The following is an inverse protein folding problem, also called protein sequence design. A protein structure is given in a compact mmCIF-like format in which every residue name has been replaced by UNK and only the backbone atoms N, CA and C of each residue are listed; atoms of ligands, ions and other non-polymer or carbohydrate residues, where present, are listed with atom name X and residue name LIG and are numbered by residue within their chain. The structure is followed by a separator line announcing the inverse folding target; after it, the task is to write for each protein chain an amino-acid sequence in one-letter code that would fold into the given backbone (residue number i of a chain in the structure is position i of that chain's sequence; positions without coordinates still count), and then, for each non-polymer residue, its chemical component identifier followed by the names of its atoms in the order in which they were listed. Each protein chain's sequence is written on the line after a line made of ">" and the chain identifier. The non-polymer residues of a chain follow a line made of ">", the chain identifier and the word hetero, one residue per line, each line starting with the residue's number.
data_IF_032870067272
#
_entry.id   IF_032870067272
#
_cell.length_a   1.000
_cell.length_b   1.000
_cell.length_c   1.000
_cell.angle_alpha   90.00
_cell.angle_beta   90.00
_cell.angle_gamma   90.00
#
_symmetry.space_group_name_H-M   'P 1'
#
loop_
_entity.id
_entity.type
_entity.pdbx_description
1 polymer ?
#
# COMPACT_ATOMS: atom_id res chain seq x y z
N UNK A 1 -6.10 -30.93 29.18
CA UNK A 1 -4.70 -31.27 27.73
C UNK A 1 -4.44 -30.05 27.30
N UNK A 2 -3.26 -28.99 27.90
CA UNK A 2 -3.29 -27.44 27.07
C UNK A 2 -2.68 -28.15 25.89
N UNK A 3 -3.69 -27.63 24.59
CA UNK A 3 -3.03 -27.16 23.54
C UNK A 3 -2.30 -25.85 23.14
N UNK A 4 -0.68 -25.89 23.64
CA UNK A 4 -0.49 -24.61 23.59
C UNK A 4 -0.46 -24.64 21.51
N UNK A 5 -0.98 -23.63 21.39
CA UNK A 5 -0.89 -23.14 19.53
C UNK A 5 0.61 -22.92 19.30
N UNK A 6 1.20 -23.47 18.97
CA UNK A 6 2.73 -22.70 18.47
C UNK A 6 2.45 -21.43 17.57
N UNK A 7 2.68 -20.51 17.73
CA UNK A 7 2.41 -18.97 17.39
C UNK A 7 3.33 -19.15 16.44
N UNK A 8 4.00 -19.64 15.47
CA UNK A 8 4.82 -19.68 14.39
C UNK A 8 4.55 -18.91 13.62
N UNK A 9 5.16 -17.28 13.70
CA UNK A 9 5.42 -16.37 12.85
C UNK A 9 5.39 -16.79 11.50
N UNK A 10 3.77 -16.98 10.31
CA UNK A 10 3.91 -17.41 9.05
C UNK A 10 4.39 -16.55 8.74
N UNK A 11 5.67 -15.95 8.08
CA UNK A 11 6.02 -14.88 7.31
C UNK A 11 5.06 -15.29 5.84
N UNK A 12 4.03 -15.29 5.48
CA UNK A 12 3.52 -15.06 4.54
C UNK A 12 4.32 -14.38 3.43
N UNK A 13 4.14 -14.37 2.14
CA UNK A 13 4.93 -13.35 0.91
C UNK A 13 3.64 -12.18 0.19
N UNK A 14 2.61 -12.84 0.40
CA UNK A 14 1.02 -11.97 0.32
C UNK A 14 0.05 -11.85 1.29
N UNK A 15 -0.87 -10.71 1.42
CA UNK A 15 -1.87 -10.77 2.42
C UNK A 15 -3.02 -10.85 2.03
N UNK A 16 -4.03 -12.14 2.83
CA UNK A 16 -5.14 -13.09 1.75
C UNK A 16 -6.14 -11.91 2.00
N UNK A 17 -7.53 -12.09 1.31
CA UNK A 17 -8.73 -11.46 0.94
C UNK A 17 -9.13 -10.78 2.32
N UNK A 18 -8.82 -11.96 3.29
CA UNK A 18 -9.90 -12.14 4.60
C UNK A 18 -8.96 -10.71 5.22
N UNK A 19 -8.19 -10.57 5.22
CA UNK A 19 -7.35 -9.86 6.64
C UNK A 19 -6.91 -8.85 5.56
N UNK A 20 -7.08 -8.35 4.10
CA UNK A 20 -7.16 -7.21 3.00
C UNK A 20 -8.56 -6.68 3.55
N UNK A 21 -9.73 -7.15 3.58
CA UNK A 21 -10.96 -6.75 4.06
C UNK A 21 -10.52 -5.90 5.39
N UNK A 22 -10.00 -6.84 6.13
CA UNK A 22 -10.12 -6.37 7.36
C UNK A 22 -9.20 -5.02 7.80
N UNK A 23 -8.15 -4.96 7.34
CA UNK A 23 -7.60 -3.64 6.75
C UNK A 23 -8.06 -2.69 6.56
N UNK A 24 -8.80 -2.75 4.96
CA UNK A 24 -9.49 -1.59 4.52
C UNK A 24 -10.83 -0.83 6.07
N UNK A 25 -11.49 -2.12 6.65
CA UNK A 25 -12.50 -1.66 7.44
C UNK A 25 -12.64 -1.26 8.54
N UNK A 26 -11.20 -1.36 8.96
CA UNK A 26 -10.79 -1.09 10.59
C UNK A 26 -10.53 0.23 10.61
N UNK A 27 -11.46 0.96 11.79
CA UNK A 27 -10.76 2.63 11.94
C UNK A 27 -9.76 2.37 12.81
N UNK A 28 -8.79 3.34 11.96
CA UNK A 28 -7.97 3.62 12.94
C UNK A 28 -7.81 5.38 12.81
N UNK A 29 -8.17 5.69 14.02
CA UNK A 29 -7.92 6.88 14.71
C UNK A 29 -6.67 8.18 14.76
N UNK A 30 -5.68 6.80 14.69
CA UNK A 30 -4.30 7.92 14.54
C UNK A 30 -3.89 7.87 13.28
N UNK A 31 -4.04 9.56 12.86
CA UNK A 31 -3.54 9.71 11.81
C UNK A 31 -2.03 9.17 11.18
N UNK A 32 -1.38 9.08 12.10
CA UNK A 32 -0.26 8.20 11.02
C UNK A 32 -0.11 6.80 11.23
N UNK A 33 -0.78 6.20 11.69
CA UNK A 33 -1.15 4.29 11.36
C UNK A 33 -2.04 4.45 10.35
N UNK A 34 -3.27 5.44 10.28
CA UNK A 34 -3.97 5.49 8.70
C UNK A 34 -3.33 5.99 7.56
N UNK A 35 -2.86 6.51 7.70
CA UNK A 35 -1.40 7.14 6.34
C UNK A 35 -0.70 5.81 6.07
N UNK A 36 -0.40 5.20 6.73
CA UNK A 36 0.52 4.29 6.69
C UNK A 36 -0.04 2.68 5.70
N UNK A 37 -1.69 2.55 6.35
CA UNK A 37 -2.81 1.76 5.92
C UNK A 37 -2.28 2.16 4.34
N UNK A 38 -2.99 3.58 4.28
CA UNK A 38 -3.72 4.01 2.84
C UNK A 38 -2.26 4.10 1.86
N UNK A 39 -1.08 4.02 2.31
CA UNK A 39 -0.04 3.76 1.60
C UNK A 39 0.56 2.43 1.33
N UNK A 40 -0.25 1.44 2.00
CA UNK A 40 -0.07 0.22 2.23
C UNK A 40 -1.12 -0.24 0.99
N UNK A 41 -2.50 0.19 1.01
CA UNK A 41 -3.38 0.50 0.23
C UNK A 41 -3.46 0.25 -1.30
N UNK A 42 -2.79 1.88 -1.19
CA UNK A 42 -2.45 1.94 -2.78
C UNK A 42 -1.40 1.17 -3.84
N UNK A 43 -0.39 1.16 -2.71
CA UNK A 43 0.89 -0.14 -3.38
C UNK A 43 0.58 -1.58 -3.61
N UNK A 44 -0.94 -1.66 -3.18
CA UNK A 44 -1.57 -3.47 -3.30
C UNK A 44 -2.43 -2.72 -4.23
N UNK A 45 -3.18 -1.88 -4.73
CA UNK A 45 -3.69 -1.52 -5.57
C UNK A 45 -2.93 -1.37 -7.02
N UNK A 46 -1.37 -0.92 -6.91
CA UNK A 46 -0.89 -0.34 -7.96
C UNK A 46 0.44 -1.51 -8.18
N UNK A 47 1.29 -2.21 -7.23
CA UNK A 47 2.33 -2.52 -7.64
C UNK A 47 3.51 -2.34 -7.67
N UNK A 48 3.54 -0.91 -6.80
CA UNK A 48 5.01 0.11 -7.07
C UNK A 48 5.38 -0.68 -5.44
N UNK A 49 6.87 -0.47 -5.78
CA UNK A 49 7.55 -1.09 -4.27
C UNK A 49 7.42 0.79 -3.97
N UNK A 50 7.85 0.55 -2.18
CA UNK A 50 7.93 1.33 -1.49
C UNK A 50 9.15 2.56 -2.63
N UNK A 51 9.96 2.14 -2.98
CA UNK A 51 10.88 3.18 -3.53
C UNK A 51 10.28 4.30 -4.83
N UNK A 52 9.29 3.44 -5.78
CA UNK A 52 8.74 4.02 -6.36
C UNK A 52 7.93 4.34 -5.94
N UNK A 53 7.02 4.47 -5.02
CA UNK A 53 6.29 5.58 -4.33
C UNK A 53 6.80 6.39 -4.00
N UNK A 54 8.10 6.35 -3.42
CA UNK A 54 8.91 7.31 -2.80
C UNK A 54 9.58 8.67 -3.85
N UNK A 55 9.09 8.22 -5.16
CA UNK A 55 10.22 9.22 -6.19
C UNK A 55 8.85 9.55 -7.12
N UNK A 56 7.57 8.48 -6.61
CA UNK A 56 6.09 8.66 -7.46
C UNK A 56 5.63 10.65 -7.30
N UNK A 57 5.72 11.12 -8.72
CA UNK A 57 5.17 12.21 -8.71
C UNK A 57 4.22 12.87 -9.37
N UNK A 58 3.83 14.39 -9.58
CA UNK A 58 3.16 14.97 -11.02
C UNK A 58 2.89 14.27 -12.37
N UNK A 59 4.11 14.41 -12.49
CA UNK A 59 4.36 14.06 -13.74
C UNK A 59 4.56 12.55 -14.21
N UNK A 60 4.05 11.87 -13.28
CA UNK A 60 3.82 10.20 -13.71
C UNK A 60 2.47 10.53 -13.46
N UNK A 61 1.62 10.93 -13.07
CA UNK A 61 0.00 10.88 -13.44
C UNK A 61 -0.39 11.58 -14.97
N UNK A 62 -0.95 10.87 -15.97
CA UNK A 62 -1.01 10.89 -16.96
C UNK A 62 -2.86 10.94 -17.09
N UNK A 63 -3.42 11.98 -17.41
CA UNK A 63 -5.06 11.43 -17.30
C UNK A 63 -5.66 11.36 -19.40
N UNK A 64 -6.32 10.35 -19.22
CA UNK A 64 -6.50 10.30 -21.01
C UNK A 64 -7.64 11.28 -21.00
N UNK A 65 -8.09 11.37 -22.15
CA UNK A 65 -9.67 11.77 -22.71
C UNK A 65 -10.84 11.47 -22.31
N UNK A 66 -10.89 10.26 -21.55
CA UNK A 66 -12.16 9.84 -20.94
C UNK A 66 -11.99 9.98 -20.00
N UNK A 67 -11.09 10.79 -18.86
CA UNK A 67 -11.04 10.27 -17.50
C UNK A 67 -10.27 9.98 -16.84
N UNK A 68 -9.55 8.56 -17.45
CA UNK A 68 -9.51 7.63 -16.68
C UNK A 68 -7.33 8.37 -16.61
N UNK A 69 -7.14 7.68 -15.01
CA UNK A 69 -5.72 8.20 -14.81
C UNK A 69 -5.00 6.95 -14.56
N UNK A 70 -4.06 7.04 -15.15
CA UNK A 70 -2.58 6.24 -15.12
C UNK A 70 -1.72 6.87 -14.36
N UNK A 71 -0.90 6.05 -13.72
CA UNK A 71 1.22 5.84 -13.56
C UNK A 71 1.69 5.69 -14.62
N UNK A 72 2.66 6.38 -15.27
CA UNK A 72 3.65 6.06 -16.15
C UNK A 72 4.89 5.91 -15.38
N UNK A 73 5.76 5.33 -15.16
CA UNK A 73 6.96 5.56 -14.30
C UNK A 73 7.91 4.59 -14.79
N UNK A 74 9.20 5.39 -14.44
CA UNK A 74 9.93 3.90 -14.45
C UNK A 74 10.76 3.38 -13.18
N UNK A 75 10.47 2.34 -13.22
CA UNK A 75 11.00 1.23 -11.61
C UNK A 75 11.90 1.35 -11.64
N UNK A 76 12.12 2.16 -10.00
CA UNK A 76 13.64 2.16 -9.73
C UNK A 76 14.53 1.01 -10.02
N UNK A 77 14.31 -0.08 -9.21
CA UNK A 77 14.69 -1.21 -9.38
C UNK A 77 14.94 -1.72 -10.97
N UNK A 78 14.24 -1.80 -11.32
CA UNK A 78 14.62 -2.89 -12.68
C UNK A 78 15.02 -1.38 -14.26
N UNK A 79 14.86 -0.17 -13.73
CA UNK A 79 14.40 0.51 -15.10
C UNK A 79 13.97 0.53 -16.17
N UNK A 80 12.52 -0.36 -15.61
CA UNK A 80 11.72 -0.89 -17.03
C UNK A 80 10.35 0.44 -16.41
N UNK A 81 9.89 0.96 -17.69
CA UNK A 81 8.73 1.40 -17.67
C UNK A 81 7.37 0.79 -16.98
N UNK A 82 6.70 1.19 -16.47
CA UNK A 82 5.40 0.61 -16.04
C UNK A 82 4.43 1.47 -16.01
N UNK A 83 3.53 1.17 -16.75
CA UNK A 83 2.04 1.67 -16.98
C UNK A 83 0.72 1.32 -15.73
N UNK A 84 0.25 1.99 -15.51
CA UNK A 84 -0.41 1.23 -14.60
C UNK A 84 -2.15 1.87 -14.43
N UNK A 85 -3.35 1.10 -14.82
CA UNK A 85 -4.78 2.03 -14.54
C UNK A 85 -4.63 1.87 -13.07
N UNK A 86 -5.33 3.20 -12.88
CA UNK A 86 -5.65 3.40 -11.67
C UNK A 86 -7.13 3.17 -11.20
N UNK A 87 -7.45 2.41 -10.32
CA UNK A 87 -8.74 2.28 -9.60
C UNK A 87 -9.43 3.77 -8.69
N UNK A 88 -10.23 3.23 -8.59
CA UNK A 88 -11.06 4.80 -8.31
C UNK A 88 -10.42 4.96 -6.46
N UNK A 89 -10.35 3.76 -5.89
CA UNK A 89 -9.98 3.64 -4.55
C UNK A 89 -8.10 4.47 -4.46
N UNK A 90 -7.63 4.23 -5.49
CA UNK A 90 -6.52 4.46 -5.82
C UNK A 90 -6.35 6.21 -5.94
N UNK A 91 -7.27 6.87 -6.90
CA UNK A 91 -7.67 8.00 -6.84
C UNK A 91 -7.73 8.67 -5.84
N UNK A 92 -9.03 8.23 -4.95
CA UNK A 92 -9.44 8.47 -3.61
C UNK A 92 -7.76 8.51 -2.84
N UNK A 93 -7.26 7.97 -2.60
CA UNK A 93 -5.95 7.83 -1.93
C UNK A 93 -4.97 9.10 -2.49
N UNK A 94 -4.85 9.18 -3.87
CA UNK A 94 -3.98 10.56 -4.33
C UNK A 94 -4.86 11.74 -3.75
N UNK A 95 -5.81 12.08 -3.79
CA UNK A 95 -7.04 13.12 -3.54
C UNK A 95 -7.00 13.48 -1.85
N UNK A 96 -7.17 12.82 -1.36
CA UNK A 96 -7.18 12.60 0.12
C UNK A 96 -5.47 13.41 0.81
N UNK A 97 -4.65 12.75 0.42
CA UNK A 97 -3.35 13.21 0.29
C UNK A 97 -2.66 14.54 -0.27
N UNK A 98 -3.43 15.01 -1.07
CA UNK A 98 -3.07 15.86 -2.48
C UNK A 98 -2.66 17.67 -1.46
N UNK A 99 -3.80 17.48 -0.26
CA UNK A 99 -3.28 19.22 -0.03
C UNK A 99 -1.99 19.51 1.66
N UNK A 100 -1.60 17.86 1.61
CA UNK A 100 -0.50 18.74 2.68
C UNK A 100 0.74 17.70 1.47
N UNK A 101 0.82 17.96 0.30
CA UNK A 101 1.96 17.43 -0.03
C UNK A 101 2.91 18.46 0.00
N UNK A 102 4.34 18.32 0.26
CA UNK A 102 5.50 19.86 0.44
C UNK A 102 6.63 19.64 -0.84
N UNK A 103 6.16 19.32 -2.17
CA UNK A 103 6.40 19.03 -3.43
C UNK A 103 5.63 18.37 -4.25
N UNK A 104 6.27 18.15 -6.21
CA UNK A 104 5.76 17.35 -6.63
C UNK A 104 5.60 16.21 -6.42
N UNK A 105 5.27 15.67 -5.43
CA UNK A 105 5.71 14.29 -5.42
C UNK A 105 4.27 13.71 -4.56
N UNK A 106 3.81 12.82 -5.35
CA UNK A 106 1.95 12.36 -4.43
C UNK A 106 2.19 11.96 -3.48
N UNK A 107 2.57 11.45 -2.78
CA UNK A 107 2.71 11.36 -1.45
C UNK A 107 4.25 11.55 -0.63
N UNK A 108 3.77 11.78 0.74
CA UNK A 108 5.03 12.76 1.56
C UNK A 108 5.31 11.41 2.53
N UNK A 109 6.16 10.30 2.27
CA UNK A 109 6.71 8.86 2.61
C UNK A 109 7.07 9.15 3.88
N UNK A 110 7.23 8.70 4.80
CA UNK A 110 7.66 8.39 5.85
C UNK A 110 8.85 7.18 5.68
N UNK A 111 9.98 6.92 6.42
CA UNK A 111 10.87 6.19 6.25
C UNK A 111 10.27 4.69 6.38
N UNK A 112 11.03 3.87 5.49
CA UNK A 112 10.44 2.36 5.34
C UNK A 112 10.49 1.67 6.58
N UNK A 113 11.44 2.04 7.89
CA UNK A 113 11.65 1.50 8.54
C UNK A 113 10.31 2.01 10.35
N UNK A 114 10.09 3.48 9.51
CA UNK A 114 8.62 3.80 10.56
C UNK A 114 7.77 3.25 9.66
N UNK A 115 7.42 2.72 8.79
CA UNK A 115 6.33 2.50 8.13
C UNK A 115 6.34 0.73 8.87
N UNK A 116 7.40 0.17 8.57
CA UNK A 116 6.90 -1.33 8.81
C UNK A 116 6.56 -1.73 10.28
N UNK A 117 7.19 -0.26 11.18
CA UNK A 117 7.17 -0.50 12.67
C UNK A 117 5.05 -0.28 12.65
N UNK A 118 4.66 0.92 11.86
CA UNK A 118 2.83 1.26 11.73
C UNK A 118 2.58 0.13 11.45
N UNK A 119 3.35 -0.51 10.24
CA UNK A 119 2.29 -1.96 10.02
C UNK A 119 2.16 -3.19 10.84
N UNK A 120 2.92 -3.43 11.67
CA UNK A 120 2.88 -3.82 12.95
C UNK A 120 2.06 -3.70 13.77
N UNK A 121 2.01 -2.35 14.18
CA UNK A 121 0.60 -1.90 15.18
C UNK A 121 -0.63 -2.50 13.94
N UNK A 122 -0.51 -1.99 13.21
CA UNK A 122 -1.93 -1.70 12.26
C UNK A 122 -2.21 -3.41 12.49
N UNK A 123 -1.49 -4.19 12.35
CA UNK A 123 -1.51 -6.01 12.04
C UNK A 123 -2.42 -6.01 13.19
N UNK A 124 -1.98 -5.85 14.67
CA UNK A 124 -2.59 -6.18 15.72
C UNK A 124 -3.87 -5.18 16.06
N UNK A 125 -3.80 -4.40 15.68
CA UNK A 125 -5.26 -3.65 15.76
C UNK A 125 -6.34 -3.97 14.83
N UNK A 126 -5.90 -4.50 13.55
CA UNK A 126 -6.74 -5.30 12.75
C UNK A 126 -7.25 -6.60 12.99
N UNK A 127 -6.20 -7.42 13.86
CA UNK A 127 -6.17 -9.23 14.48
C UNK A 127 -5.76 -9.56 13.33
N UNK A 128 -4.90 -9.31 12.74
CA UNK A 128 -4.06 -9.98 11.62
C UNK A 128 -3.11 -11.10 12.41
N UNK A 129 -2.82 -11.90 11.70
CA UNK A 129 -2.12 -12.54 12.00
C UNK A 129 -1.00 -12.54 11.57
N UNK A 130 -0.48 -12.40 10.83
CA UNK A 130 0.38 -11.98 9.56
C UNK A 130 1.10 -11.36 9.85
N UNK A 131 2.53 -11.25 9.94
CA UNK A 131 3.63 -10.14 10.23
C UNK A 131 3.94 -9.26 8.74
N UNK A 132 2.96 -8.29 8.33
CA UNK A 132 2.57 -7.09 7.69
C UNK A 132 3.83 -6.10 7.56
N UNK A 133 4.54 -6.56 6.46
CA UNK A 133 5.81 -5.95 5.75
C UNK A 133 5.00 -5.23 4.71
N UNK A 134 6.05 -4.15 4.32
CA UNK A 134 5.94 -3.38 3.08
C UNK A 134 5.71 -4.06 2.02
N UNK A 135 6.24 -5.01 1.42
CA UNK A 135 6.63 -5.62 0.44
C UNK A 135 5.63 -6.87 0.24
N UNK A 136 4.61 -6.95 1.14
CA UNK A 136 3.52 -7.71 0.90
C UNK A 136 2.56 -6.95 0.24
N UNK A 137 2.53 -6.34 0.45
CA UNK A 137 1.61 -5.18 -0.55
C UNK A 137 1.16 -5.17 -1.94
N UNK A 138 2.45 -5.36 -2.27
CA UNK A 138 2.24 -5.28 -3.89
C UNK A 138 2.03 -6.92 -4.64
N UNK A 139 2.52 -7.91 -3.72
CA UNK A 139 1.65 -9.57 -3.77
C UNK A 139 0.60 -9.71 -4.07
N UNK A 140 -0.10 -8.73 -3.06
CA UNK A 140 -1.33 -9.12 -2.90
C UNK A 140 -2.12 -8.22 -3.99
N UNK A 141 -0.99 -7.34 -4.87
CA UNK A 141 -2.27 -6.92 -6.11
C UNK A 141 -2.68 -8.32 -6.67
N UNK A 142 -1.18 -9.21 -7.03
CA UNK A 142 -1.14 -10.07 -7.96
C UNK A 142 -2.14 -11.20 -7.52
N UNK A 143 -2.63 -11.34 -6.55
CA UNK A 143 -2.86 -12.68 -6.03
C UNK A 143 -4.52 -12.30 -5.69
N UNK A 144 -4.66 -10.99 -5.23
CA UNK A 144 -6.60 -10.75 -4.49
C UNK A 144 -7.13 -9.92 -5.72
N UNK A 145 -6.51 -9.00 -6.47
CA UNK A 145 -6.91 -7.86 -7.49
C UNK A 145 -7.07 -8.41 -8.51
N UNK A 146 -6.53 -9.38 -9.21
CA UNK A 146 -6.45 -10.16 -10.51
C UNK A 146 -6.97 -11.18 -10.91
N UNK A 147 -7.05 -12.26 -9.81
CA UNK A 147 -7.65 -13.71 -9.88
C UNK A 147 -9.57 -13.35 -9.74
#
# INVERSE_FOLDING_TARGET
>A
MHITGNAGCISSEYLVAEEFQMLLNTSIENKTLSRTRDMFVFSSFTGLSYADMKQLSEKHLIREKDGTLWIKIERQKTKTECNIRLLNIAVQIIEKYKTERKSDKIFNMITLSNTERNLKKIATLCGIASNLTYHMSRHTYATTICL
#
